data_IF_070695933472
#
_entry.id   IF_070695933472
#
_cell.length_a   1.000
_cell.length_b   1.000
_cell.length_c   1.000
_cell.angle_alpha   90.00
_cell.angle_beta   90.00
_cell.angle_gamma   90.00
#
_symmetry.space_group_name_H-M   'P 1'
#
loop_
_entity.id
_entity.type
_entity.pdbx_description
1 polymer ?
#
# COMPACT_ATOMS: atom_id res chain seq x y z
N UNK A 1 24.76 26.52 -22.06
CA UNK A 1 24.93 25.43 -21.04
C UNK A 1 24.47 25.95 -19.83
N UNK A 2 23.76 26.82 -19.38
CA UNK A 2 23.04 27.05 -18.38
C UNK A 2 21.53 26.17 -18.29
N UNK A 3 20.87 26.53 -19.33
CA UNK A 3 19.09 26.56 -19.76
C UNK A 3 18.75 24.97 -20.13
N UNK A 4 20.04 24.13 -19.98
CA UNK A 4 19.58 22.99 -20.44
C UNK A 4 19.67 22.18 -18.93
N UNK A 5 20.34 22.40 -17.94
CA UNK A 5 20.71 22.03 -16.74
C UNK A 5 19.31 22.25 -15.86
N UNK A 6 18.24 23.53 -15.99
CA UNK A 6 17.11 23.65 -15.61
C UNK A 6 15.92 22.73 -15.69
N UNK A 7 16.37 22.42 -17.33
CA UNK A 7 15.19 21.83 -17.65
C UNK A 7 14.46 19.87 -17.37
N UNK A 8 16.37 19.71 -17.19
CA UNK A 8 16.58 18.16 -16.57
C UNK A 8 15.90 17.79 -15.16
N UNK A 9 15.74 19.32 -14.41
CA UNK A 9 15.34 18.95 -13.04
C UNK A 9 13.47 19.02 -13.16
N UNK A 10 13.19 19.57 -14.29
CA UNK A 10 11.31 19.56 -14.32
C UNK A 10 10.82 18.36 -14.62
N UNK A 11 11.40 17.69 -15.15
CA UNK A 11 11.44 15.89 -15.32
C UNK A 11 11.63 14.82 -14.10
N UNK A 12 12.23 15.34 -13.21
CA UNK A 12 11.81 14.12 -11.94
C UNK A 12 10.93 14.01 -11.53
N UNK A 13 9.51 15.17 -11.84
CA UNK A 13 8.83 14.93 -10.83
C UNK A 13 7.34 14.52 -11.46
N UNK A 14 7.50 13.16 -12.39
CA UNK A 14 6.51 12.54 -13.06
C UNK A 14 6.59 11.38 -12.05
N UNK A 15 6.14 11.40 -10.75
CA UNK A 15 5.88 10.16 -10.35
C UNK A 15 5.42 9.47 -8.89
N UNK A 16 4.53 10.53 -8.67
CA UNK A 16 3.54 10.32 -7.47
C UNK A 16 2.37 8.78 -8.20
N UNK A 17 3.32 7.63 -7.43
CA UNK A 17 2.52 6.62 -7.92
C UNK A 17 1.78 6.50 -6.61
N UNK A 18 0.22 6.57 -6.96
CA UNK A 18 -0.93 6.32 -6.54
C UNK A 18 -0.77 5.48 -5.52
N UNK A 19 -0.43 5.01 -4.02
CA UNK A 19 -0.03 3.92 -3.55
C UNK A 19 -1.57 3.47 -3.25
N UNK A 20 -1.60 2.00 -3.73
CA UNK A 20 -3.01 1.32 -3.87
C UNK A 20 -3.41 0.81 -2.70
N UNK A 21 -4.27 1.26 -1.34
CA UNK A 21 -4.63 1.11 -0.71
C UNK A 21 -5.69 0.19 -0.11
N UNK A 22 -5.43 -1.62 0.24
CA UNK A 22 -6.68 -1.82 0.17
C UNK A 22 -6.76 -2.72 1.63
N UNK A 23 -8.24 -2.47 1.65
CA UNK A 23 -8.45 -2.66 3.27
C UNK A 23 -9.17 -4.28 3.18
N UNK A 24 -8.54 -4.65 4.32
CA UNK A 24 -9.04 -6.14 4.34
C UNK A 24 -9.57 -6.60 5.80
N UNK A 25 -10.88 -6.79 5.57
CA UNK A 25 -11.70 -6.91 7.48
C UNK A 25 -10.91 -8.80 7.34
N UNK A 26 -10.63 -9.18 8.81
CA UNK A 26 -9.98 -10.87 9.08
C UNK A 26 -10.04 -10.72 10.56
N UNK A 27 -10.40 -12.45 10.76
CA UNK A 27 -10.23 -12.58 11.92
C UNK A 27 -8.84 -12.52 12.19
N UNK A 28 -8.80 -12.00 14.15
CA UNK A 28 -7.11 -11.63 14.80
C UNK A 28 -6.33 -13.52 13.94
N UNK A 29 -7.33 -14.69 13.98
CA UNK A 29 -6.51 -16.02 13.75
C UNK A 29 -7.76 -16.48 12.69
N UNK A 30 -7.30 -17.44 11.79
CA UNK A 30 -5.70 -17.36 11.59
C UNK A 30 -5.67 -16.51 10.45
N UNK A 31 -6.20 -15.65 9.89
CA UNK A 31 -6.25 -14.42 8.95
C UNK A 31 -5.70 -13.31 8.70
N UNK A 32 -5.60 -12.66 9.97
CA UNK A 32 -4.62 -11.48 10.38
C UNK A 32 -2.68 -12.00 10.19
N UNK A 33 -2.90 -12.77 10.96
CA UNK A 33 -1.15 -13.11 10.90
C UNK A 33 -0.54 -13.69 8.95
N UNK A 34 -1.30 -14.32 8.50
CA UNK A 34 -1.03 -14.66 7.11
C UNK A 34 -1.25 -13.00 6.11
N UNK A 35 -2.32 -12.39 6.57
CA UNK A 35 -2.22 -10.54 6.29
C UNK A 35 -0.99 -9.68 6.18
N UNK A 36 -0.75 -10.12 7.85
CA UNK A 36 0.50 -9.50 8.40
C UNK A 36 1.85 -10.10 8.05
N UNK A 37 2.41 -11.03 7.25
CA UNK A 37 3.42 -12.00 6.47
C UNK A 37 3.48 -11.22 5.30
N UNK A 38 2.47 -11.13 4.79
CA UNK A 38 2.23 -10.47 2.65
C UNK A 38 2.39 -9.16 3.01
N UNK A 39 2.14 -8.83 4.10
CA UNK A 39 1.92 -6.49 4.35
C UNK A 39 4.03 -6.08 3.20
N UNK A 40 4.93 -7.24 3.78
CA UNK A 40 5.59 -6.53 2.88
C UNK A 40 5.96 -6.95 1.19
N UNK A 41 5.23 -7.95 1.15
CA UNK A 41 5.88 -8.20 -0.69
C UNK A 41 4.54 -7.42 -1.12
N UNK A 42 3.08 -6.60 -0.59
CA UNK A 42 2.13 -5.64 -0.68
C UNK A 42 3.04 -4.44 -1.09
N UNK A 43 3.80 -4.47 -0.02
CA UNK A 43 4.70 -3.19 0.36
C UNK A 43 5.68 -2.62 -0.80
N UNK A 44 6.39 -3.67 -0.89
CA UNK A 44 7.11 -3.92 -2.37
C UNK A 44 6.35 -3.55 -3.77
N UNK A 45 5.12 -3.95 -4.29
CA UNK A 45 4.43 -3.76 -4.70
C UNK A 45 3.82 -2.20 -4.91
N UNK A 46 4.13 -0.82 -4.15
CA UNK A 46 3.59 -0.30 -3.86
C UNK A 46 1.42 0.22 -3.62
N UNK A 47 1.68 -1.17 -2.81
CA UNK A 47 0.60 -1.43 -2.29
C UNK A 47 0.06 -1.69 -0.44
N UNK A 48 -0.63 -0.57 0.23
CA UNK A 48 -0.41 -0.31 1.23
C UNK A 48 -2.02 -1.26 1.40
N UNK A 49 -1.61 -2.47 2.19
CA UNK A 49 -2.39 -3.17 3.38
C UNK A 49 -2.99 -2.94 4.82
N UNK A 50 -4.27 -2.63 4.72
CA UNK A 50 -5.08 -2.34 5.79
C UNK A 50 -5.96 -3.45 6.77
N UNK A 51 -5.18 -4.10 7.73
CA UNK A 51 -5.96 -5.44 8.14
C UNK A 51 -7.19 -4.63 9.34
N UNK A 52 -7.95 -4.82 9.52
CA UNK A 52 -9.12 -4.30 10.19
C UNK A 52 -9.72 -5.80 10.66
N UNK A 53 -9.80 -5.91 11.99
CA UNK A 53 -9.57 -7.03 12.93
C UNK A 53 -11.17 -7.06 12.84
N UNK A 54 -12.44 -8.30 12.68
CA UNK A 54 -13.12 -8.34 12.91
C UNK A 54 -14.00 -9.42 13.87
N UNK A 55 -13.73 -9.50 15.10
CA UNK A 55 -14.75 -10.56 16.27
C UNK A 55 -15.35 -10.92 16.41
N UNK A 56 -16.70 -10.12 15.63
CA UNK A 56 -17.92 -10.33 15.60
C UNK A 56 -18.29 -11.00 14.32
N UNK A 57 -18.98 -12.35 14.67
CA UNK A 57 -19.33 -12.98 13.80
C UNK A 57 -20.92 -12.48 13.39
N UNK A 58 -21.33 -11.35 12.66
CA UNK A 58 -22.65 -10.79 13.00
C UNK A 58 -23.59 -11.40 11.85
N UNK A 59 -24.21 -12.65 12.42
CA UNK A 59 -25.43 -13.50 11.99
C UNK A 59 -26.31 -12.62 11.95
N UNK A 60 -27.30 -12.88 10.99
CA UNK A 60 -28.06 -11.59 10.64
C UNK A 60 -29.15 -11.07 11.44
#
# INVERSE_FOLDING_TARGET
>A
MAAVLLLVLALGAAGAQAQTVITVGATPVPHAEVLEFIKPILQADGIELRIVEFTDYVLP
#
